data_IF_252295039206
#
_entry.id   IF_252295039206
#
_cell.length_a   1.000
_cell.length_b   1.000
_cell.length_c   1.000
_cell.angle_alpha   90.00
_cell.angle_beta   90.00
_cell.angle_gamma   90.00
#
_symmetry.space_group_name_H-M   'P 1'
#
loop_
_entity.id
_entity.type
_entity.pdbx_description
1 polymer ?
#
# COMPACT_ATOMS: atom_id res chain seq x y z
N UNK A 1 10.26 17.41 10.68
CA UNK A 1 10.29 16.70 9.32
C UNK A 1 9.28 15.52 9.02
N UNK A 2 8.13 15.14 8.81
CA UNK A 2 7.31 14.46 8.93
C UNK A 2 7.52 13.42 8.04
N UNK A 3 7.75 11.95 8.44
CA UNK A 3 7.92 10.52 7.74
C UNK A 3 6.51 10.55 6.84
N UNK A 4 7.34 9.89 5.18
CA UNK A 4 6.76 10.07 3.75
C UNK A 4 5.32 9.72 4.32
N UNK A 5 4.17 9.87 3.58
CA UNK A 5 3.10 9.02 3.20
C UNK A 5 2.77 7.27 3.22
N UNK A 6 4.21 6.53 2.73
CA UNK A 6 3.79 5.29 2.61
C UNK A 6 3.27 4.52 3.27
N UNK A 7 2.92 4.76 4.84
CA UNK A 7 2.03 3.98 5.62
C UNK A 7 0.47 4.05 4.60
N UNK A 8 0.10 5.19 4.51
CA UNK A 8 -1.02 4.93 3.35
C UNK A 8 -0.92 4.02 2.45
N UNK A 9 0.25 3.38 1.46
CA UNK A 9 -0.03 2.05 0.87
C UNK A 9 0.16 0.67 1.18
N UNK A 10 1.17 1.05 2.17
CA UNK A 10 2.00 0.00 2.19
C UNK A 10 1.04 -0.81 3.95
N UNK A 11 0.14 -0.12 4.44
CA UNK A 11 -1.00 -0.65 5.53
C UNK A 11 -1.71 -1.55 4.30
N UNK A 12 -2.88 -0.53 3.48
CA UNK A 12 -3.78 -1.53 2.73
C UNK A 12 -3.31 -2.93 1.91
N UNK A 13 -1.86 -2.39 1.27
CA UNK A 13 -1.26 -3.58 0.94
C UNK A 13 -0.96 -4.71 1.71
N UNK A 14 -0.25 -4.76 2.71
CA UNK A 14 0.01 -5.70 3.89
C UNK A 14 -1.45 -6.19 4.67
N UNK A 15 -2.48 -5.28 4.37
CA UNK A 15 -4.09 -6.15 4.53
C UNK A 15 -4.23 -6.89 3.78
N UNK A 16 -4.18 -6.73 2.59
CA UNK A 16 -4.59 -7.05 1.22
C UNK A 16 -3.90 -8.59 0.94
N UNK A 17 -2.69 -8.49 1.31
CA UNK A 17 -1.61 -9.71 1.75
C UNK A 17 -1.88 -10.38 2.28
N UNK A 18 -2.45 -10.06 3.78
CA UNK A 18 -3.06 -11.00 4.66
C UNK A 18 -4.37 -11.82 4.29
N UNK A 19 -5.39 -10.82 3.73
CA UNK A 19 -6.59 -11.59 3.23
C UNK A 19 -6.55 -13.04 2.18
N UNK A 20 -5.20 -12.46 1.28
CA UNK A 20 -4.92 -13.21 0.11
C UNK A 20 -4.31 -14.78 0.71
N UNK A 21 -3.95 -14.81 2.00
CA UNK A 21 -3.05 -15.98 2.80
C UNK A 21 -4.32 -16.60 3.50
N UNK A 22 -5.30 -15.86 4.55
CA UNK A 22 -6.92 -16.16 4.76
C UNK A 22 -7.38 -17.35 3.43
N UNK A 23 -7.52 -16.63 2.54
CA UNK A 23 -8.57 -17.08 1.35
C UNK A 23 -7.68 -18.43 0.80
N UNK A 24 -6.31 -18.44 0.63
CA UNK A 24 -5.74 -19.43 -0.04
C UNK A 24 -5.97 -20.67 1.02
N UNK A 25 -6.16 -20.47 2.57
CA UNK A 25 -6.50 -21.36 3.69
C UNK A 25 -7.74 -21.62 3.60
N UNK A 26 -8.25 -21.26 2.92
CA UNK A 26 -9.55 -21.53 2.76
C UNK A 26 -11.03 -21.20 3.92
N UNK A 27 -10.39 -19.92 4.72
CA UNK A 27 -11.29 -18.94 4.95
C UNK A 27 -12.52 -18.32 4.08
N UNK A 28 -13.44 -17.84 4.65
CA UNK A 28 -13.93 -17.30 3.87
C UNK A 28 -13.55 -15.43 3.77
N UNK A 29 -13.78 -14.61 3.38
CA UNK A 29 -13.55 -13.43 3.49
C UNK A 29 -14.99 -12.77 1.95
N UNK A 30 -15.02 -11.48 2.79
CA UNK A 30 -16.13 -10.89 2.13
C UNK A 30 -15.83 -10.40 1.08
N UNK A 31 -16.44 -9.33 -0.45
CA UNK A 31 -15.83 -8.89 -1.35
C UNK A 31 -15.78 -7.41 -0.52
N UNK A 32 -16.16 -6.88 0.06
CA UNK A 32 -16.45 -5.56 0.73
C UNK A 32 -14.76 -5.33 1.56
N UNK A 33 -14.57 -6.22 1.98
CA UNK A 33 -13.45 -6.19 3.73
C UNK A 33 -12.40 -6.06 2.15
N UNK A 34 -12.44 -6.80 0.94
CA UNK A 34 -11.66 -6.62 -0.26
C UNK A 34 -11.27 -5.12 -0.70
N UNK A 35 -12.83 -4.81 -1.07
CA UNK A 35 -12.74 -3.54 -1.59
C UNK A 35 -12.83 -2.34 -1.10
N UNK A 36 -12.69 -2.01 -0.02
CA UNK A 36 -12.61 -1.56 1.31
C UNK A 36 -11.03 -1.27 1.07
N UNK A 37 -9.89 -2.18 1.35
CA UNK A 37 -8.75 -2.11 1.23
C UNK A 37 -7.89 -1.98 -0.13
N UNK A 38 -8.91 -1.97 -1.38
CA UNK A 38 -8.23 -1.62 -2.31
C UNK A 38 -8.27 -0.14 -2.70
N UNK A 39 -9.19 0.76 -2.14
CA UNK A 39 -9.95 2.07 -2.02
C UNK A 39 -9.03 2.44 -1.67
N UNK A 40 -8.61 1.83 -0.04
CA UNK A 40 -7.50 2.53 0.77
C UNK A 40 -6.22 2.83 0.18
N UNK A 41 -5.89 1.91 -0.58
CA UNK A 41 -4.52 1.47 -1.65
C UNK A 41 -4.44 2.87 -2.07
N UNK A 42 -5.32 3.09 -3.17
CA UNK A 42 -5.54 3.68 -4.37
C UNK A 42 -5.50 5.06 -4.14
N UNK A 43 -6.60 5.73 -2.54
CA UNK A 43 -6.25 6.78 -2.18
C UNK A 43 -4.76 7.72 -1.87
N UNK A 44 -4.36 6.44 -1.24
CA UNK A 44 -2.46 6.42 -0.94
C UNK A 44 -1.80 6.61 -1.67
N UNK A 45 -1.99 5.50 -3.07
CA UNK A 45 -0.59 5.80 -4.06
C UNK A 45 -1.83 7.06 -4.85
N UNK A 46 -2.87 7.76 -4.77
CA UNK A 46 -3.08 9.20 -4.88
C UNK A 46 -2.56 10.35 -4.84
N UNK A 47 -2.16 10.47 -3.29
CA UNK A 47 -2.17 11.62 -2.50
C UNK A 47 -0.42 11.40 -2.87
N UNK A 48 0.30 9.90 -3.04
CA UNK A 48 1.41 10.10 -2.99
C UNK A 48 1.62 10.74 -4.77
N UNK A 49 1.13 10.52 -5.53
CA UNK A 49 1.41 10.82 -7.24
C UNK A 49 1.14 12.60 -7.04
N UNK A 50 0.01 13.37 -6.25
CA UNK A 50 0.15 14.23 -6.65
C UNK A 50 0.84 15.13 -5.38
N UNK A 51 1.55 13.94 -4.54
CA UNK A 51 2.71 15.04 -4.14
C UNK A 51 4.29 14.78 -5.10
N UNK A 52 4.66 15.08 -5.75
CA UNK A 52 5.80 15.44 -7.08
C UNK A 52 7.28 15.32 -6.38
N UNK A 53 7.71 15.46 -5.03
CA UNK A 53 8.79 15.12 -4.27
C UNK A 53 9.14 13.72 -3.30
N UNK A 54 7.58 13.43 -3.40
CA UNK A 54 7.57 11.98 -2.91
C UNK A 54 7.55 10.83 -3.61
N UNK A 55 7.20 10.58 -4.96
CA UNK A 55 7.50 10.29 -5.91
C UNK A 55 9.33 9.90 -6.23
N UNK A 56 9.67 11.48 -6.23
CA UNK A 56 11.08 11.28 -6.30
C UNK A 56 12.13 10.41 -5.12
N UNK A 57 11.68 10.91 -3.75
CA UNK A 57 12.49 10.05 -3.05
C UNK A 57 11.68 8.62 -3.21
N UNK A 58 10.52 8.18 -3.49
CA UNK A 58 10.16 6.66 -3.63
C UNK A 58 11.49 6.28 -4.90
N UNK A 59 11.55 6.90 -5.88
CA UNK A 59 12.63 6.02 -7.22
C UNK A 59 13.79 6.07 -6.60
N UNK A 60 13.94 7.21 -5.85
CA UNK A 60 15.15 7.29 -5.35
C UNK A 60 15.42 6.21 -4.09
N UNK A 61 14.41 5.03 -3.60
CA UNK A 61 14.51 4.67 -2.60
C UNK A 61 14.78 3.36 -2.66
N UNK A 62 13.72 2.99 -4.04
CA UNK A 62 13.97 1.70 -5.12
C UNK A 62 15.42 1.84 -5.81
N UNK A 63 16.02 2.61 -6.18
CA UNK A 63 17.41 2.69 -6.88
C UNK A 63 18.33 2.62 -5.79
N UNK A 64 18.12 2.53 -4.58
CA UNK A 64 18.75 2.22 -3.38
C UNK A 64 19.39 0.78 -3.40
N UNK A 65 20.23 0.55 -3.80
CA UNK A 65 21.22 -0.92 -3.43
C UNK A 65 20.97 -1.44 -1.81
N UNK A 66 20.40 -2.42 -1.25
CA UNK A 66 20.14 -2.45 0.21
C UNK A 66 21.52 -2.69 0.53
N UNK A 67 22.25 -2.07 1.90
CA UNK A 67 23.34 -2.12 2.50
C UNK A 67 23.26 -4.06 2.87
#
# INVERSE_FOLDING_TARGET
MGHPPLYRILGPAERLRRIKSRRAAGEAVSVEEVDWEIEALLDGADLLHQRPATAKMLDKAADCPNP
#
